data_IF_186369380008
#
_entry.id   IF_186369380008
#
_cell.length_a   1.000
_cell.length_b   1.000
_cell.length_c   1.000
_cell.angle_alpha   90.00
_cell.angle_beta   90.00
_cell.angle_gamma   90.00
#
_symmetry.space_group_name_H-M   'P 1'
#
loop_
_entity.id
_entity.type
_entity.pdbx_description
1 polymer ?
#
# COMPACT_ATOMS: atom_id res chain seq x y z
N UNK A 1 -19.26 -22.97 6.81
CA UNK A 1 -18.14 -22.11 6.48
C UNK A 1 -17.84 -21.94 5.64
N UNK A 2 -18.03 -20.24 5.48
CA UNK A 2 -17.61 -19.62 4.45
C UNK A 2 -16.16 -19.53 4.05
N UNK A 3 -15.84 -20.11 2.61
CA UNK A 3 -14.24 -19.91 2.29
C UNK A 3 -13.68 -18.31 2.18
N UNK A 4 -12.89 -18.01 2.92
CA UNK A 4 -12.36 -16.68 2.57
C UNK A 4 -11.07 -17.01 1.09
N UNK A 5 -11.80 -16.25 0.21
CA UNK A 5 -10.94 -16.45 -1.16
C UNK A 5 -9.83 -15.62 -0.92
N UNK A 6 -8.63 -16.07 -0.81
CA UNK A 6 -7.29 -14.66 -0.73
C UNK A 6 -7.31 -14.86 -2.23
N UNK A 7 -7.79 -13.99 -2.65
CA UNK A 7 -7.61 -13.56 -4.15
C UNK A 7 -6.33 -12.69 -4.89
N UNK A 8 -4.91 -12.92 -3.79
CA UNK A 8 -3.73 -11.89 -4.44
C UNK A 8 -2.95 -13.09 -4.70
N UNK A 9 -3.28 -13.86 -6.09
CA UNK A 9 -2.58 -14.87 -6.65
C UNK A 9 -1.95 -14.17 -7.80
N UNK A 10 -0.44 -13.50 -7.61
CA UNK A 10 0.14 -12.66 -8.71
C UNK A 10 0.27 -11.26 -9.20
N UNK A 11 0.50 -10.57 -8.03
CA UNK A 11 1.23 -9.50 -8.17
C UNK A 11 2.29 -8.90 -6.99
N UNK A 12 2.98 -9.46 -6.99
CA UNK A 12 4.15 -9.86 -5.48
C UNK A 12 5.08 -8.51 -5.50
N UNK A 13 5.37 -6.84 -6.49
CA UNK A 13 5.57 -5.91 -6.57
C UNK A 13 4.77 -5.24 -6.24
N UNK A 14 3.23 -4.89 -6.21
CA UNK A 14 2.41 -4.27 -5.79
C UNK A 14 2.28 -4.53 -4.38
N UNK A 15 2.23 -5.87 -3.77
CA UNK A 15 1.55 -6.02 -2.60
C UNK A 15 2.85 -5.37 -1.69
N UNK A 16 4.25 -5.39 -1.74
CA UNK A 16 5.06 -4.94 -1.19
C UNK A 16 5.13 -3.47 -1.30
N UNK A 17 4.98 -2.84 -2.34
CA UNK A 17 4.48 -1.08 -2.20
C UNK A 17 3.18 -0.61 -1.08
N UNK A 18 2.23 -1.88 -1.52
CA UNK A 18 0.80 -1.17 -0.68
C UNK A 18 1.38 -1.79 0.86
N UNK A 19 1.88 -2.93 1.31
CA UNK A 19 2.46 -3.07 2.58
C UNK A 19 3.25 -1.69 3.14
N UNK A 20 4.31 -1.80 2.57
CA UNK A 20 5.55 -0.16 2.60
C UNK A 20 4.23 0.79 3.22
N UNK A 21 3.62 1.69 2.04
CA UNK A 21 2.48 2.53 2.37
C UNK A 21 1.82 2.67 3.23
N UNK A 22 1.59 1.34 3.89
CA UNK A 22 0.44 1.24 4.94
C UNK A 22 1.04 1.04 6.21
N UNK A 23 2.31 0.40 6.38
CA UNK A 23 3.67 0.39 7.26
C UNK A 23 3.66 1.50 8.19
N UNK A 24 3.31 2.86 7.76
CA UNK A 24 3.12 4.21 8.02
C UNK A 24 2.34 4.64 8.24
N UNK A 25 1.69 5.12 9.44
CA UNK A 25 0.24 5.42 9.93
C UNK A 25 -0.08 6.48 9.51
N UNK A 26 0.90 7.75 9.40
CA UNK A 26 0.90 8.61 8.28
C UNK A 26 0.78 9.31 7.56
N UNK A 27 0.51 8.40 6.92
CA UNK A 27 0.55 8.43 5.28
C UNK A 27 -0.91 8.55 5.06
N UNK A 28 -1.64 8.34 5.81
CA UNK A 28 -3.17 7.51 5.70
C UNK A 28 -3.87 8.41 6.59
N UNK A 29 -4.94 9.10 6.70
CA UNK A 29 -6.42 9.73 7.78
C UNK A 29 -6.44 9.00 8.62
N UNK A 30 -6.42 9.59 9.88
CA UNK A 30 -6.78 8.51 11.21
C UNK A 30 -7.62 7.89 11.07
N UNK A 31 -7.83 6.42 11.61
CA UNK A 31 -8.76 5.19 10.86
C UNK A 31 -9.02 4.94 9.40
N UNK A 32 -8.38 5.14 8.77
CA UNK A 32 -8.14 4.44 7.82
C UNK A 32 -7.09 3.44 7.65
N UNK A 33 -6.14 3.06 8.97
CA UNK A 33 -5.45 1.95 8.92
C UNK A 33 -5.74 1.55 10.23
N UNK A 34 -6.41 0.47 10.29
CA UNK A 34 -6.41 -0.84 11.83
C UNK A 34 -6.20 -1.64 11.82
N UNK A 35 -5.37 -2.27 13.02
CA UNK A 35 -5.12 -3.13 13.53
C UNK A 35 -5.76 -3.87 14.12
N UNK A 36 -6.53 -5.23 13.65
CA UNK A 36 -7.26 -6.30 14.11
C UNK A 36 -6.37 -7.46 14.24
N UNK A 37 -6.74 -7.67 15.64
CA UNK A 37 -6.27 -8.34 17.06
C UNK A 37 -6.59 -9.79 16.29
N UNK A 38 -6.17 -11.04 16.11
CA UNK A 38 -6.58 -12.66 16.36
C UNK A 38 -6.51 -13.48 17.12
N UNK A 39 -6.07 -12.64 18.68
CA UNK A 39 -6.28 -13.53 20.10
C UNK A 39 -4.88 -13.73 20.15
N UNK A 40 -3.75 -14.25 19.21
CA UNK A 40 -2.53 -15.20 19.25
C UNK A 40 -1.38 -13.74 19.34
N UNK A 41 -1.49 -12.72 19.79
CA UNK A 41 -0.66 -11.73 19.82
C UNK A 41 -0.14 -11.21 18.67
N UNK A 42 -1.14 -11.77 17.50
CA UNK A 42 -0.86 -11.39 15.95
C UNK A 42 -1.43 -10.50 15.81
N UNK A 43 -1.75 -9.27 15.25
CA UNK A 43 -2.48 -8.08 14.34
C UNK A 43 -2.03 -8.10 13.13
N UNK A 44 -3.16 -8.23 12.64
CA UNK A 44 -3.24 -7.88 10.79
C UNK A 44 -3.48 -6.58 10.28
N UNK A 45 -2.77 -5.66 9.73
CA UNK A 45 -3.47 -3.99 9.40
C UNK A 45 -4.04 -4.61 8.14
N UNK A 46 -5.20 -3.90 8.27
CA UNK A 46 -6.43 -3.96 7.29
C UNK A 46 -6.65 -2.13 7.21
N UNK A 47 -6.96 -2.11 6.07
CA UNK A 47 -7.80 -1.08 5.78
C UNK A 47 -9.26 -0.36 5.92
N UNK A 48 -10.17 0.31 6.35
CA UNK A 48 -11.31 0.61 6.34
C UNK A 48 -11.63 0.87 4.61
N UNK A 49 -13.11 1.11 4.99
CA UNK A 49 -13.48 1.49 3.54
C UNK A 49 -12.82 2.91 3.20
N UNK A 50 -12.86 3.78 3.82
CA UNK A 50 -12.79 4.81 3.93
C UNK A 50 -10.94 5.25 3.48
N UNK A 51 -9.97 4.54 4.59
CA UNK A 51 -8.50 4.13 3.82
C UNK A 51 -8.83 3.59 2.64
N UNK A 52 -9.10 2.56 2.11
CA UNK A 52 -9.10 2.25 0.90
C UNK A 52 -9.56 3.25 -0.60
N UNK A 53 -10.12 3.94 -0.18
CA UNK A 53 -11.00 5.53 -0.66
C UNK A 53 -9.51 5.96 -1.15
N UNK A 54 -9.53 6.43 0.08
CA UNK A 54 -8.22 7.46 -0.10
C UNK A 54 -6.80 7.29 -0.68
N UNK A 55 -6.32 5.68 -0.36
CA UNK A 55 -5.20 4.91 -0.65
C UNK A 55 -5.49 4.81 -2.37
N UNK A 56 -6.81 4.63 -3.14
CA UNK A 56 -6.86 4.62 -4.29
C UNK A 56 -6.89 5.98 -5.14
N UNK A 57 -7.59 6.85 -4.62
CA UNK A 57 -7.23 8.16 -4.92
C UNK A 57 -5.74 8.59 -5.11
N UNK A 58 -4.77 8.77 -3.98
CA UNK A 58 -3.60 8.55 -3.78
C UNK A 58 -2.77 8.17 -5.14
N UNK A 59 -3.11 6.76 -5.33
CA UNK A 59 -2.64 6.04 -6.35
C UNK A 59 -2.90 6.82 -7.91
N UNK A 60 -4.30 7.10 -8.20
CA UNK A 60 -4.90 7.55 -9.21
C UNK A 60 -4.47 8.67 -9.64
N UNK A 61 -3.80 9.99 -8.63
CA UNK A 61 -3.32 10.98 -8.54
C UNK A 61 -1.63 11.19 -9.10
N UNK A 62 -1.24 9.82 -8.01
CA UNK A 62 0.05 9.74 -8.73
C UNK A 62 0.46 9.18 -9.86
N UNK A 63 -0.32 8.13 -10.41
CA UNK A 63 -0.24 7.72 -12.00
C UNK A 63 -0.46 8.82 -13.19
N UNK A 64 -1.13 9.80 -12.76
CA UNK A 64 -1.36 10.49 -13.97
C UNK A 64 0.45 10.90 -14.66
N UNK A 65 1.22 10.93 -14.17
CA UNK A 65 2.54 11.08 -14.95
C UNK A 65 3.37 10.14 -14.22
N UNK A 66 4.60 9.97 -14.92
CA UNK A 66 6.16 9.61 -14.68
C UNK A 66 7.01 10.04 -13.59
N UNK A 67 6.60 11.32 -13.66
CA UNK A 67 7.14 12.37 -12.40
C UNK A 67 6.29 12.12 -10.99
N UNK A 68 4.90 12.32 -10.81
CA UNK A 68 4.24 12.47 -10.03
C UNK A 68 4.37 11.12 -9.49
N UNK A 69 4.63 9.93 -9.87
CA UNK A 69 4.70 8.57 -9.75
C UNK A 69 6.35 8.63 -9.03
N UNK A 70 6.76 9.14 -9.12
CA UNK A 70 8.07 9.09 -8.67
C UNK A 70 8.31 9.73 -7.23
N UNK A 71 7.43 11.07 -7.37
CA UNK A 71 7.69 12.01 -6.27
C UNK A 71 6.57 11.55 -5.00
N UNK A 72 5.51 11.33 -5.57
CA UNK A 72 4.72 9.58 -4.45
C UNK A 72 5.64 8.77 -4.02
N UNK A 73 6.57 8.07 -4.75
CA UNK A 73 7.04 6.94 -4.55
C UNK A 73 8.12 7.77 -2.97
N UNK A 74 8.63 8.59 -3.23
CA UNK A 74 9.61 9.40 -2.55
C UNK A 74 8.96 9.93 -1.40
N UNK A 75 7.52 10.27 -1.04
CA UNK A 75 7.09 10.82 0.00
C UNK A 75 6.39 10.06 0.78
N UNK A 76 5.88 8.87 0.20
CA UNK A 76 5.41 7.92 1.04
C UNK A 76 5.84 6.83 1.57
N UNK A 77 7.19 6.28 0.74
CA UNK A 77 7.31 4.70 1.13
C UNK A 77 9.14 5.41 1.21
N UNK A 78 9.35 5.28 2.88
CA UNK A 78 10.60 5.32 3.22
C UNK A 78 11.80 4.30 2.89
N UNK A 79 11.52 3.04 2.54
CA UNK A 79 12.01 1.85 1.66
C UNK A 79 12.57 2.19 0.80
N UNK A 80 13.76 2.82 0.31
CA UNK A 80 14.78 3.25 -0.59
C UNK A 80 14.88 2.03 -1.57
N UNK A 81 15.34 0.99 -1.12
CA UNK A 81 15.69 -0.46 -1.97
C UNK A 81 14.25 -0.89 -2.91
N UNK A 82 13.18 -0.89 -1.88
CA UNK A 82 11.65 -0.57 -2.77
C UNK A 82 11.56 0.24 -3.60
N UNK A 83 11.70 1.32 -3.37
CA UNK A 83 11.72 2.94 -4.22
C UNK A 83 12.39 2.40 -5.30
N UNK A 84 13.70 2.23 -5.82
CA UNK A 84 14.43 2.21 -6.45
C UNK A 84 14.04 0.99 -7.61
N UNK A 85 13.80 -0.20 -6.71
CA UNK A 85 13.33 -1.44 -7.82
C UNK A 85 11.87 -1.03 -8.60
N UNK A 86 10.97 -0.02 -8.07
CA UNK A 86 9.76 0.52 -8.42
C UNK A 86 10.42 0.94 -9.10
N UNK A 87 10.78 2.08 -9.55
CA UNK A 87 11.35 3.11 -10.23
C UNK A 87 11.78 2.26 -11.71
N UNK A 88 12.69 1.25 -11.46
CA UNK A 88 13.86 0.66 -12.52
C UNK A 88 12.81 -0.25 -13.41
N UNK A 89 11.66 -0.71 -12.73
CA UNK A 89 10.49 -1.76 -13.54
C UNK A 89 10.16 -0.73 -13.93
N UNK A 90 9.20 0.69 -13.77
CA UNK A 90 8.22 1.55 -13.90
C UNK A 90 9.13 2.11 -15.29
N UNK A 91 10.43 2.27 -15.88
CA UNK A 91 11.21 2.85 -16.74
C UNK A 91 11.27 1.21 -18.09
N UNK A 92 9.90 0.46 -18.30
CA UNK A 92 10.26 -0.39 -19.60
C UNK A 92 9.01 0.39 -19.76
#
# INVERSE_FOLDING_TARGET
MPTVRSKWGAVQPLTELLQAIVSNDDNLSYGSIISVYTGDDESVTALTDDGMKELDQMLKDARRSPQEWKDFLDSFVDEEELVARIKAKSTR
#
